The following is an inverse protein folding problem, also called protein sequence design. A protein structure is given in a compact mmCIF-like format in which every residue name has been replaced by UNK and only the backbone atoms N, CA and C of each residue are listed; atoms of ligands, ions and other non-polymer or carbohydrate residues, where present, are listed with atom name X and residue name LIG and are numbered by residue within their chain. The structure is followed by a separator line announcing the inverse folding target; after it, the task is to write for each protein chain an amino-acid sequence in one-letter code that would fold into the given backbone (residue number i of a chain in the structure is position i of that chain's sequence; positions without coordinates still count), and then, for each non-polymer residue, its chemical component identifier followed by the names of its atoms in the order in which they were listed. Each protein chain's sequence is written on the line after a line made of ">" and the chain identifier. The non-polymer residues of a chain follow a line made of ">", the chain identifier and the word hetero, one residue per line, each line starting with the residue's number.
data_IF_449723811812
#
_entry.id   IF_449723811812
#
_cell.length_a   1.000
_cell.length_b   1.000
_cell.length_c   1.000
_cell.angle_alpha   90.00
_cell.angle_beta   90.00
_cell.angle_gamma   90.00
#
_symmetry.space_group_name_H-M   'P 1'
#
loop_
_entity.id
_entity.type
_entity.pdbx_description
1 polymer ?
#
# COMPACT_ATOMS: atom_id res chain seq x y z
N UNK A 1 13.68 16.31 -2.17
CA UNK A 1 11.89 15.49 -3.29
C UNK A 1 12.08 14.87 -4.06
N UNK A 2 12.25 13.96 -4.55
CA UNK A 2 12.26 13.02 -5.82
C UNK A 2 11.23 13.10 -7.12
N UNK A 3 10.58 14.03 -7.05
CA UNK A 3 9.36 14.39 -8.11
C UNK A 3 8.44 13.91 -8.44
N UNK A 4 8.00 12.49 -7.59
CA UNK A 4 7.13 11.75 -7.65
C UNK A 4 5.57 12.25 -7.30
N UNK A 5 4.66 11.99 -8.41
CA UNK A 5 3.40 12.00 -7.71
C UNK A 5 2.92 10.75 -6.70
N UNK A 6 2.27 10.55 -5.87
CA UNK A 6 2.27 10.02 -4.80
C UNK A 6 0.30 9.08 -4.42
N UNK A 7 0.05 8.01 -5.02
CA UNK A 7 -1.60 7.57 -4.71
C UNK A 7 -1.65 7.16 -3.21
N UNK A 8 -1.57 7.83 -2.08
CA UNK A 8 -1.63 7.63 -0.79
C UNK A 8 -2.71 6.64 -0.48
N UNK A 9 -2.70 5.79 0.82
CA UNK A 9 -3.58 4.74 1.30
C UNK A 9 -5.18 5.91 1.57
N UNK A 10 -6.26 5.15 1.28
CA UNK A 10 -7.53 6.11 1.35
C UNK A 10 -7.88 6.09 2.35
N UNK A 11 -7.70 5.26 3.81
CA UNK A 11 -8.12 5.32 4.75
C UNK A 11 -7.02 4.11 5.83
N UNK A 12 -6.84 4.50 7.11
CA UNK A 12 -5.57 4.30 8.01
C UNK A 12 -7.18 3.84 9.45
N UNK A 13 -6.55 2.85 9.66
CA UNK A 13 -7.43 2.90 11.35
C UNK A 13 -6.85 2.11 12.36
N UNK A 14 -5.89 2.99 12.92
CA UNK A 14 -5.04 2.70 14.11
C UNK A 14 -4.70 3.74 15.06
N UNK A 15 -5.56 4.73 14.64
CA UNK A 15 -5.56 6.06 14.91
C UNK A 15 -5.93 6.02 16.31
N UNK A 16 -7.63 5.90 16.54
CA UNK A 16 -8.05 5.63 17.81
C UNK A 16 -9.61 4.91 17.81
N UNK A 17 -10.11 4.42 19.01
CA UNK A 17 -10.79 3.74 19.28
C UNK A 17 -12.08 4.85 18.48
N UNK A 18 -12.69 5.56 18.36
CA UNK A 18 -13.66 6.34 17.89
C UNK A 18 -13.46 6.16 16.67
N UNK A 19 -12.32 5.93 15.69
CA UNK A 19 -12.68 5.22 14.41
C UNK A 19 -13.59 4.66 13.56
N UNK A 20 -14.33 5.58 12.26
CA UNK A 20 -15.10 3.94 11.40
C UNK A 20 -14.23 2.72 11.11
N UNK A 21 -15.41 1.87 11.96
CA UNK A 21 -14.41 0.48 10.95
C UNK A 21 -15.36 0.31 9.74
N UNK A 22 -14.72 -0.23 8.70
CA UNK A 22 -15.59 -0.40 7.86
C UNK A 22 -16.08 -1.97 7.70
N UNK A 23 -17.90 -1.89 7.43
CA UNK A 23 -18.54 -2.70 7.22
C UNK A 23 -17.65 -4.27 6.36
N UNK A 24 -17.58 -5.33 6.06
CA UNK A 24 -17.01 -6.04 5.13
C UNK A 24 -17.12 -6.02 3.42
N UNK A 25 -18.15 -5.12 3.44
CA UNK A 25 -18.69 -5.02 2.29
C UNK A 25 -17.93 -3.51 2.05
N UNK A 26 -17.58 -2.36 2.90
CA UNK A 26 -17.04 -1.54 2.94
C UNK A 26 -15.28 -1.68 2.49
N UNK A 27 -14.94 -2.73 3.68
CA UNK A 27 -13.73 -3.69 2.90
C UNK A 27 -13.55 -4.11 1.64
N UNK A 28 -14.46 -4.44 1.10
CA UNK A 28 -14.08 -5.19 -0.09
C UNK A 28 -13.70 -4.00 -1.38
N UNK A 29 -14.44 -3.03 -1.06
CA UNK A 29 -14.95 -1.54 -1.77
C UNK A 29 -13.42 -1.00 -1.77
N UNK A 30 -12.91 -0.83 -0.56
CA UNK A 30 -11.61 -0.19 -0.44
C UNK A 30 -10.59 -1.25 -1.14
N UNK A 31 -10.26 -2.36 -0.26
CA UNK A 31 -9.35 -3.31 -1.27
C UNK A 31 -9.29 -2.92 -3.05
N UNK A 32 -11.15 -3.17 -3.62
CA UNK A 32 -10.75 -2.72 -4.96
C UNK A 32 -10.00 -1.60 -5.50
N UNK A 33 -10.45 -0.06 -4.56
CA UNK A 33 -9.82 1.22 -4.66
C UNK A 33 -8.39 1.05 -5.10
N UNK A 34 -7.66 0.36 -3.77
CA UNK A 34 -6.32 0.06 -4.16
C UNK A 34 -5.86 -0.25 -4.80
N UNK A 35 -6.72 -1.75 -5.06
CA UNK A 35 -6.10 -2.30 -7.08
C UNK A 35 -5.94 -1.55 -8.04
N UNK A 36 -7.16 -0.64 -7.87
CA UNK A 36 -7.14 0.69 -9.22
C UNK A 36 -6.26 1.64 -9.00
N UNK A 37 -5.82 1.68 -7.67
CA UNK A 37 -4.28 2.67 -7.83
C UNK A 37 -3.38 2.09 -7.98
N UNK A 38 -2.85 0.71 -7.99
CA UNK A 38 -2.16 0.41 -8.20
C UNK A 38 -1.82 -0.26 -9.74
N UNK A 39 -2.98 -0.30 -10.25
CA UNK A 39 -3.13 -0.31 -11.98
C UNK A 39 -2.53 1.11 -12.51
N UNK A 40 -3.34 2.33 -11.91
CA UNK A 40 -2.94 3.68 -12.42
C UNK A 40 -1.24 3.83 -12.18
N UNK A 41 -0.56 3.42 -10.76
CA UNK A 41 0.64 3.98 -10.69
C UNK A 41 1.90 3.47 -11.37
N UNK A 42 2.67 3.69 -12.01
CA UNK A 42 3.92 3.19 -12.45
C UNK A 42 4.69 1.91 -11.63
N UNK A 43 4.88 2.47 -10.31
CA UNK A 43 5.73 1.50 -9.10
C UNK A 43 4.59 1.52 -7.87
N UNK A 44 4.75 0.67 -7.15
CA UNK A 44 4.25 0.51 -5.49
C UNK A 44 5.76 0.64 -4.77
N UNK A 45 5.29 1.68 -3.44
CA UNK A 45 6.40 1.51 -2.58
C UNK A 45 5.74 0.98 -1.31
N UNK A 46 5.91 0.20 -0.39
CA UNK A 46 5.92 -1.22 0.74
C UNK A 46 6.83 -0.33 1.62
N UNK A 47 5.73 0.22 3.07
CA UNK A 47 6.11 0.48 3.86
C UNK A 47 6.18 -0.39 4.88
N UNK A 48 7.35 -0.92 5.27
CA UNK A 48 7.47 -2.46 5.94
C UNK A 48 8.39 -2.13 7.22
N UNK A 49 7.87 -1.32 7.67
CA UNK A 49 8.73 -1.03 8.95
C UNK A 49 8.80 -2.54 10.22
N UNK A 50 9.95 -3.01 10.30
CA UNK A 50 10.29 -3.93 11.47
C UNK A 50 10.26 -5.27 10.44
N UNK A 51 9.91 -5.04 9.40
CA UNK A 51 9.49 -6.51 8.33
C UNK A 51 8.05 -7.03 8.32
N UNK A 52 7.10 -5.84 8.78
CA UNK A 52 5.57 -6.14 9.21
C UNK A 52 5.03 -5.83 7.86
N UNK A 53 4.13 -7.12 7.58
CA UNK A 53 3.33 -6.95 6.02
C UNK A 53 1.90 -7.37 6.27
N UNK A 54 1.22 -6.44 6.07
CA UNK A 54 -0.56 -6.99 6.66
C UNK A 54 -0.89 -7.85 5.29
N UNK A 55 -2.17 -8.94 5.96
CA UNK A 55 -2.67 -9.01 4.93
C UNK A 55 -3.37 -8.70 3.51
N UNK A 56 -3.94 -7.12 4.02
CA UNK A 56 -4.27 -6.02 2.71
C UNK A 56 -2.78 -5.79 1.66
N UNK A 57 -2.02 -5.84 2.65
CA UNK A 57 -1.14 -5.32 1.55
C UNK A 57 0.01 -6.27 0.73
N UNK A 58 -0.11 -7.68 1.81
CA UNK A 58 0.12 -8.89 0.73
C UNK A 58 -0.98 -9.10 -0.56
N UNK A 59 -1.41 -8.68 -0.77
CA UNK A 59 -2.97 -8.71 -2.07
C UNK A 59 -2.62 -7.67 -2.49
N UNK A 60 -2.57 -6.55 -2.30
CA UNK A 60 -1.65 -5.57 -3.22
C UNK A 60 -0.17 -5.69 -4.06
N UNK A 61 0.69 -5.97 -2.71
CA UNK A 61 1.73 -6.56 -3.62
C UNK A 61 1.63 -8.10 -4.60
N UNK A 62 0.63 -8.49 -4.83
CA UNK A 62 0.22 -9.91 -5.59
C UNK A 62 -0.14 -9.17 -7.19
N UNK A 63 -0.72 -8.21 -6.30
CA UNK A 63 -1.58 -7.84 -7.49
C UNK A 63 -0.82 -6.64 -8.67
N UNK A 64 0.02 -6.42 -8.01
CA UNK A 64 1.24 -5.34 -8.61
C UNK A 64 1.64 -6.27 -9.47
N UNK A 65 2.80 -6.86 -8.88
CA UNK A 65 3.67 -8.71 -9.12
C UNK A 65 2.53 -9.08 -10.88
N UNK A 66 1.12 -9.38 -10.36
CA UNK A 66 0.60 -9.88 -11.47
C UNK A 66 0.20 -8.93 -12.72
N UNK A 67 0.50 -7.59 -12.28
CA UNK A 67 0.51 -6.69 -13.49
C UNK A 67 1.98 -6.06 -13.93
N UNK A 68 2.80 -7.11 -12.87
CA UNK A 68 4.44 -6.70 -13.96
C UNK A 68 4.89 -5.34 -13.59
N UNK A 69 3.97 -4.72 -12.06
CA UNK A 69 4.68 -3.30 -11.88
C UNK A 69 5.50 -3.98 -10.85
N UNK A 70 6.85 -3.05 -10.75
CA UNK A 70 8.01 -2.74 -9.93
C UNK A 70 6.63 -2.67 -8.18
N UNK A 71 7.47 -3.40 -7.43
CA UNK A 71 7.42 -3.35 -6.05
C UNK A 71 8.63 -2.93 -5.23
N UNK A 72 8.49 -1.90 -4.65
CA UNK A 72 9.97 -1.65 -3.53
C UNK A 72 9.19 -2.17 -2.28
N UNK A 73 9.99 -1.73 -1.01
CA UNK A 73 10.16 -2.10 0.20
C UNK A 73 10.73 -0.70 0.91
N UNK A 74 10.39 -0.17 1.65
CA UNK A 74 11.45 0.98 2.37
C UNK A 74 11.76 0.53 3.10
N UNK A 75 12.47 -0.65 3.83
CA UNK A 75 13.63 -1.41 4.53
C UNK A 75 14.56 -1.57 3.67
N UNK A 76 14.53 -1.45 2.11
CA UNK A 76 15.30 -1.77 1.14
C UNK A 76 15.93 -0.35 1.08
N UNK A 77 15.79 0.52 0.63
CA UNK A 77 15.75 2.34 0.59
C UNK A 77 16.71 2.68 1.32
N UNK A 78 16.55 2.52 3.07
CA UNK A 78 17.55 2.71 3.96
C UNK A 78 18.82 2.43 3.62
N UNK A 79 19.27 0.59 3.40
CA UNK A 79 20.59 0.73 2.57
C UNK A 79 21.13 1.55 1.88
N UNK A 80 20.35 2.51 0.99
CA UNK A 80 21.05 2.93 -0.29
C UNK A 80 21.12 4.72 -0.03
N UNK A 81 21.10 5.36 1.35
CA UNK A 81 21.34 6.45 1.21
C UNK A 81 22.20 6.38 2.69
N UNK A 82 23.33 5.04 2.50
CA UNK A 82 24.25 4.79 3.95
C UNK A 82 25.61 5.14 2.98
#
# INVERSE_FOLDING_TARGET
>A
MKGRIVLTVGWFSHVDKDVFYPSPEQKQMLDKLHFRKIELADEILVIDVGGYIGESTNNEIKHAELLNKPVRFWSREEDNDA
#
